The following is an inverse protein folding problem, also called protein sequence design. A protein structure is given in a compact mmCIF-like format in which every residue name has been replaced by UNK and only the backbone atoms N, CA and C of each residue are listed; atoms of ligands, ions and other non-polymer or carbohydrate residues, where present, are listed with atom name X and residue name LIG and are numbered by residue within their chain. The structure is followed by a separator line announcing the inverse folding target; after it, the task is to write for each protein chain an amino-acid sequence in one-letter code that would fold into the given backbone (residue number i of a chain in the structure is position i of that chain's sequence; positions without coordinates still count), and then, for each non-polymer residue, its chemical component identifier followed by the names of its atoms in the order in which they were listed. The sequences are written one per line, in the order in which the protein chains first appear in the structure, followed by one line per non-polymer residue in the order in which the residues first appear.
data_IF_161214551406
#
_entry.id   IF_161214551406
#
_cell.length_a   1.000
_cell.length_b   1.000
_cell.length_c   1.000
_cell.angle_alpha   90.00
_cell.angle_beta   90.00
_cell.angle_gamma   90.00
#
_symmetry.space_group_name_H-M   'P 1'
#
loop_
_entity.id
_entity.type
_entity.pdbx_description
1 polymer ?
#
# COMPACT_ATOMS: atom_id res chain seq x y z
N UNK A 1 46.07 -49.33 -7.12
CA UNK A 1 46.01 -47.67 -6.50
C UNK A 1 44.80 -46.87 -7.45
N UNK A 2 43.78 -46.74 -6.52
CA UNK A 2 42.62 -45.64 -7.07
C UNK A 2 42.16 -45.00 -5.84
N UNK A 3 42.36 -43.65 -6.23
CA UNK A 3 42.33 -42.64 -5.83
C UNK A 3 40.34 -42.17 -5.43
N UNK A 4 39.95 -42.37 -4.21
CA UNK A 4 38.52 -41.82 -4.00
C UNK A 4 38.47 -40.34 -3.46
N UNK A 5 37.77 -39.45 -4.37
CA UNK A 5 37.63 -37.91 -4.50
C UNK A 5 37.05 -37.24 -5.10
N UNK A 6 36.01 -37.79 -5.48
CA UNK A 6 36.05 -36.61 -6.84
C UNK A 6 34.21 -36.97 -6.65
N UNK A 7 33.50 -38.09 -6.04
CA UNK A 7 32.08 -37.96 -5.81
C UNK A 7 31.34 -37.20 -4.58
N UNK A 8 32.06 -36.92 -3.99
CA UNK A 8 31.32 -36.03 -2.19
C UNK A 8 31.15 -34.38 -2.51
N UNK A 9 32.18 -34.05 -3.97
CA UNK A 9 31.80 -32.87 -3.70
C UNK A 9 30.35 -32.16 -4.63
N UNK A 10 29.69 -32.92 -5.74
CA UNK A 10 28.79 -32.93 -6.44
C UNK A 10 26.95 -32.66 -5.40
N UNK A 11 27.21 -33.36 -4.46
CA UNK A 11 25.99 -33.58 -3.90
C UNK A 11 25.84 -32.50 -2.81
N UNK A 12 26.84 -32.17 -2.05
CA UNK A 12 26.79 -30.75 -0.98
C UNK A 12 25.78 -29.54 -2.29
N UNK A 13 27.20 -29.43 -3.14
CA UNK A 13 26.50 -28.46 -4.12
C UNK A 13 24.78 -28.16 -4.72
N UNK A 14 24.45 -29.33 -4.56
CA UNK A 14 23.18 -29.57 -5.54
C UNK A 14 21.82 -29.13 -4.25
N UNK A 15 22.45 -29.40 -3.25
CA UNK A 15 21.37 -28.96 -1.82
C UNK A 15 21.67 -27.30 -1.75
N UNK A 16 22.49 -26.97 -1.66
CA UNK A 16 22.01 -25.59 -1.67
C UNK A 16 21.95 -23.87 -2.73
N UNK A 17 21.70 -25.19 -3.94
CA UNK A 17 20.94 -24.27 -5.03
C UNK A 17 19.50 -24.47 -4.88
N UNK A 18 19.18 -25.46 -4.21
CA UNK A 18 17.55 -25.81 -3.70
C UNK A 18 16.96 -25.38 -2.79
N UNK A 19 17.70 -24.19 -2.27
CA UNK A 19 17.08 -23.71 -0.92
C UNK A 19 16.97 -21.97 -0.90
N UNK A 20 17.40 -21.32 -2.23
CA UNK A 20 17.24 -20.48 -2.83
C UNK A 20 16.16 -19.51 -3.03
N UNK A 21 15.02 -20.58 -3.74
CA UNK A 21 13.99 -20.41 -4.57
C UNK A 21 12.63 -19.81 -3.28
N UNK A 22 12.40 -19.95 -2.71
CA UNK A 22 11.23 -20.09 -1.43
C UNK A 22 10.69 -19.29 -0.36
N UNK A 23 11.26 -18.30 -0.47
CA UNK A 23 11.50 -17.03 0.60
C UNK A 23 10.30 -15.77 0.14
N UNK A 24 9.62 -15.80 -0.92
CA UNK A 24 8.93 -15.03 -1.65
C UNK A 24 7.39 -15.32 -1.11
N UNK A 25 6.97 -15.49 -0.01
CA UNK A 25 5.56 -15.71 0.36
C UNK A 25 4.81 -14.99 -0.53
N UNK A 26 3.28 -15.77 -1.17
CA UNK A 26 2.43 -15.19 -1.68
C UNK A 26 1.87 -13.61 -1.64
N UNK A 27 2.38 -12.78 -1.87
CA UNK A 27 2.46 -11.19 -2.09
C UNK A 27 -0.02 -11.66 -1.94
N UNK A 28 0.20 -11.25 -0.82
CA UNK A 28 -1.32 -10.92 -0.26
C UNK A 28 -1.76 -10.21 -1.51
N UNK A 29 -2.65 -10.53 -2.31
CA UNK A 29 -3.22 -9.35 -3.07
C UNK A 29 -3.61 -7.87 -2.68
N UNK A 30 -2.62 -6.90 -3.42
CA UNK A 30 -2.49 -5.84 -2.82
C UNK A 30 -4.02 -5.03 -3.32
N UNK A 31 -4.68 -4.42 -2.69
CA UNK A 31 -5.91 -3.73 -2.89
C UNK A 31 -5.84 -3.28 -3.85
N UNK A 32 -6.62 -2.76 -5.02
CA UNK A 32 -6.85 -1.84 -6.01
C UNK A 32 -7.12 -0.55 -5.46
N UNK A 33 -6.08 0.30 -6.01
CA UNK A 33 -6.18 1.99 -5.87
C UNK A 33 -7.53 2.48 -5.55
N UNK A 34 -8.84 1.57 -5.17
CA UNK A 34 -10.33 2.13 -5.31
C UNK A 34 -10.95 2.50 -4.09
N UNK A 35 -9.61 2.31 -2.90
CA UNK A 35 -10.28 3.21 -1.28
C UNK A 35 -9.18 3.39 -0.67
N UNK A 36 -9.86 5.00 0.21
CA UNK A 36 -9.16 4.94 1.42
C UNK A 36 -8.45 4.21 2.42
N UNK A 37 -7.76 4.68 3.23
CA UNK A 37 -6.71 3.69 4.02
C UNK A 37 -6.57 3.71 4.98
N UNK A 38 -6.27 3.08 5.81
CA UNK A 38 -5.90 3.90 7.24
C UNK A 38 -4.87 3.10 7.41
N UNK A 39 -3.65 3.44 7.92
CA UNK A 39 -2.57 3.27 8.71
C UNK A 39 -2.23 3.14 9.94
N UNK A 40 -2.02 1.84 10.38
CA UNK A 40 -1.41 1.87 11.55
C UNK A 40 -0.06 1.15 11.77
N UNK A 41 1.34 2.71 12.03
CA UNK A 41 2.81 2.50 12.15
C UNK A 41 3.35 1.41 13.04
N UNK A 42 3.56 0.29 13.20
CA UNK A 42 4.51 -0.46 14.32
C UNK A 42 6.37 -0.42 14.04
N UNK A 43 7.05 -0.49 15.00
CA UNK A 43 8.51 -1.22 14.79
C UNK A 43 8.73 -2.09 13.78
N UNK A 44 9.56 -1.88 12.90
CA UNK A 44 10.11 -2.99 12.56
C UNK A 44 10.64 -4.11 13.25
N UNK A 45 11.54 -5.26 13.14
CA UNK A 45 11.95 -5.93 14.16
C UNK A 45 13.43 -5.71 14.08
N UNK A 46 14.13 -5.60 15.17
CA UNK A 46 15.23 -4.94 15.23
C UNK A 46 15.69 -3.50 14.60
N UNK A 47 14.53 -2.73 14.63
CA UNK A 47 14.62 -1.40 14.41
C UNK A 47 15.31 -0.21 15.09
N UNK A 48 16.14 0.42 14.62
CA UNK A 48 16.93 1.23 15.27
C UNK A 48 16.24 2.55 16.13
N UNK A 49 14.78 2.29 15.78
CA UNK A 49 13.49 3.14 16.84
C UNK A 49 12.34 2.13 17.55
N UNK A 50 12.95 1.32 18.07
CA UNK A 50 12.12 0.26 18.72
C UNK A 50 10.55 0.78 19.44
N UNK A 51 10.74 1.88 20.00
CA UNK A 51 9.12 2.54 21.05
C UNK A 51 8.90 2.95 20.00
N UNK A 52 8.97 3.56 18.89
CA UNK A 52 8.43 4.31 17.46
C UNK A 52 7.09 4.27 17.24
N UNK A 53 6.01 4.81 17.10
CA UNK A 53 4.36 4.70 16.51
C UNK A 53 4.07 5.40 15.60
N UNK A 54 3.40 5.05 14.86
CA UNK A 54 2.13 6.26 13.95
C UNK A 54 1.22 5.77 13.61
N UNK A 55 0.11 6.88 13.32
CA UNK A 55 -0.97 6.73 12.24
C UNK A 55 -0.80 7.68 11.04
N UNK A 56 -1.97 7.40 9.90
CA UNK A 56 -1.88 7.94 8.96
C UNK A 56 -3.00 7.38 8.34
N UNK A 57 -3.24 8.29 6.87
CA UNK A 57 -4.65 7.76 6.23
C UNK A 57 -3.74 7.80 4.59
N UNK A 58 -4.20 7.23 3.48
CA UNK A 58 -3.73 7.03 1.96
C UNK A 58 -5.09 6.92 1.63
N UNK A 59 -5.88 8.41 1.23
CA UNK A 59 -6.79 8.90 0.95
C UNK A 59 -6.95 8.84 -1.08
N UNK A 60 -7.93 8.47 -1.83
CA UNK A 60 -7.96 7.89 -3.16
C UNK A 60 -8.61 9.44 -3.39
N UNK A 61 -8.10 10.03 -4.37
CA UNK A 61 -9.00 11.31 -4.51
C UNK A 61 -8.84 11.62 -6.38
N UNK A 62 -9.05 10.07 -6.82
CA UNK A 62 -10.04 9.78 -8.29
C UNK A 62 -8.78 9.55 -9.16
N UNK A 63 -9.45 9.58 -10.20
CA UNK A 63 -8.41 8.95 -11.64
C UNK A 63 -8.27 7.55 -12.02
N UNK A 64 -7.83 6.60 -13.09
CA UNK A 64 -7.00 5.57 -13.06
C UNK A 64 -5.87 5.34 -13.52
N UNK A 65 -4.90 4.52 -13.43
CA UNK A 65 -3.46 4.35 -13.57
C UNK A 65 -3.72 4.66 -15.22
N UNK A 66 -2.62 5.69 -15.10
CA UNK A 66 -0.88 5.94 -14.45
C UNK A 66 -1.56 7.36 -13.81
N UNK A 67 -2.73 7.94 -14.00
CA UNK A 67 -2.87 8.93 -13.37
C UNK A 67 -3.69 8.65 -11.99
N UNK A 68 -3.52 8.04 -10.83
CA UNK A 68 -4.31 7.85 -10.00
C UNK A 68 -3.70 8.96 -8.92
N UNK A 69 -4.87 9.89 -8.42
CA UNK A 69 -4.43 10.82 -7.75
C UNK A 69 -4.89 10.33 -6.21
N UNK A 70 -4.38 10.79 -5.52
CA UNK A 70 -3.89 10.18 -3.72
C UNK A 70 -3.69 11.83 -3.13
N UNK A 71 -3.51 11.31 -1.61
CA UNK A 71 -3.46 12.49 -0.85
C UNK A 71 -2.95 11.42 0.56
N UNK A 72 -1.90 11.76 0.88
CA UNK A 72 -1.65 11.00 2.22
C UNK A 72 -0.68 11.52 3.50
N UNK A 73 -1.59 11.29 4.70
CA UNK A 73 -1.49 12.05 5.69
C UNK A 73 -0.59 11.32 6.38
N UNK A 74 0.70 11.12 7.67
CA UNK A 74 0.55 10.58 8.71
C UNK A 74 1.12 11.61 10.08
N UNK A 75 1.23 10.93 10.79
CA UNK A 75 2.29 11.41 12.11
C UNK A 75 2.75 10.51 12.45
N UNK A 76 3.72 10.48 13.19
CA UNK A 76 4.63 9.19 14.08
C UNK A 76 5.32 9.81 15.05
N UNK A 77 5.82 9.38 16.42
CA UNK A 77 5.98 9.62 17.66
C UNK A 77 7.33 8.86 18.06
N UNK A 78 7.82 9.53 18.60
CA UNK A 78 8.59 8.20 19.76
C UNK A 78 9.79 8.00 18.88
N UNK A 79 9.93 8.28 17.68
CA UNK A 79 11.22 8.31 17.03
C UNK A 79 12.31 9.09 17.55
N UNK A 80 13.72 8.80 16.92
CA UNK A 80 14.94 9.25 17.35
C UNK A 80 14.83 10.95 17.50
N UNK A 81 15.00 11.60 18.43
CA UNK A 81 14.96 13.26 17.73
C UNK A 81 15.54 13.91 16.90
N UNK A 82 15.48 15.08 16.29
CA UNK A 82 16.39 15.59 15.36
C UNK A 82 16.78 15.02 14.35
N UNK A 83 16.14 13.85 13.70
CA UNK A 83 16.35 12.84 13.20
C UNK A 83 15.96 12.77 11.65
N UNK A 84 16.51 12.69 10.33
CA UNK A 84 16.17 12.89 8.98
C UNK A 84 15.00 11.25 8.79
N UNK A 85 14.15 11.19 8.33
CA UNK A 85 13.30 9.95 7.71
C UNK A 85 12.87 10.30 6.69
N UNK A 86 12.72 8.95 5.60
CA UNK A 86 12.33 9.23 4.24
C UNK A 86 11.00 8.21 4.39
N UNK A 87 9.64 8.26 3.94
CA UNK A 87 8.70 7.46 3.75
C UNK A 87 8.46 6.70 2.24
N UNK A 88 8.43 5.48 2.22
CA UNK A 88 8.55 4.79 1.18
C UNK A 88 7.08 4.01 0.93
N UNK A 89 6.60 3.62 -0.19
CA UNK A 89 5.48 3.24 -0.50
C UNK A 89 6.53 1.77 -1.35
N UNK A 90 5.80 1.36 -1.04
CA UNK A 90 6.15 -0.16 -2.01
C UNK A 90 4.81 -0.16 -3.48
N UNK A 91 5.33 -1.19 -4.53
CA UNK A 91 4.44 -1.31 -5.83
C UNK A 91 3.64 -0.03 -5.90
N UNK A 92 4.56 1.00 -6.07
CA UNK A 92 3.56 2.34 -6.65
C UNK A 92 3.17 1.88 -8.46
N UNK A 93 3.89 1.24 -8.99
CA UNK A 93 3.86 0.85 -10.30
C UNK A 93 4.05 -0.32 -10.85
N UNK A 94 3.65 -1.28 -11.63
CA UNK A 94 3.99 -2.45 -12.19
C UNK A 94 2.84 -3.39 -12.06
N UNK A 95 3.04 -4.08 -12.77
CA UNK A 95 1.91 -5.74 -12.39
C UNK A 95 2.55 -6.59 -11.47
N UNK A 96 1.15 -7.44 -11.30
CA UNK A 96 2.08 -8.22 -10.21
C UNK A 96 3.21 -8.87 -10.74
N UNK A 97 3.77 -9.44 -9.49
CA UNK A 97 5.17 -10.04 -9.67
C UNK A 97 6.49 -9.49 -10.76
N UNK A 98 5.98 -7.95 -11.26
CA UNK A 98 7.03 -7.38 -12.12
C UNK A 98 8.02 -6.81 -10.55
N UNK A 99 9.18 -6.56 -11.41
CA UNK A 99 10.40 -6.06 -10.29
C UNK A 99 9.72 -4.54 -10.08
N UNK A 100 9.31 -3.91 -11.15
CA UNK A 100 8.80 -2.60 -10.67
C UNK A 100 7.46 -2.69 -9.63
N UNK A 101 6.94 -4.04 -9.40
CA UNK A 101 5.39 -3.94 -7.87
C UNK A 101 6.69 -4.01 -7.01
N UNK A 102 8.16 -4.87 -6.84
CA UNK A 102 8.62 -5.04 -5.90
C UNK A 102 9.70 -3.36 -4.95
N UNK A 103 9.62 -2.43 -6.09
CA UNK A 103 10.43 -1.14 -6.00
C UNK A 103 9.76 -0.46 -4.84
N UNK A 104 10.25 -0.04 -3.63
CA UNK A 104 10.00 1.53 -3.22
C UNK A 104 10.40 2.80 -4.16
N UNK A 105 9.33 3.36 -3.93
CA UNK A 105 9.33 4.48 -4.19
C UNK A 105 9.41 5.82 -2.91
N UNK A 106 10.05 6.52 -2.84
CA UNK A 106 9.60 7.87 -1.69
C UNK A 106 8.33 8.71 -2.15
N UNK A 107 8.41 9.61 -1.10
CA UNK A 107 6.94 10.19 -1.50
C UNK A 107 7.28 11.46 -0.59
N UNK A 108 8.26 11.10 0.55
CA UNK A 108 8.04 12.60 1.61
C UNK A 108 9.19 12.05 2.60
N UNK A 109 10.04 13.19 2.43
CA UNK A 109 11.00 13.40 3.81
C UNK A 109 10.82 14.30 4.82
N UNK A 110 11.08 13.75 6.26
CA UNK A 110 10.46 14.85 7.31
C UNK A 110 11.96 14.72 8.46
N UNK A 111 11.86 15.37 9.69
CA UNK A 111 12.79 15.67 10.51
C UNK A 111 12.23 15.63 11.68
N UNK A 112 12.85 14.35 12.39
CA UNK A 112 11.71 14.73 13.92
C UNK A 112 12.00 15.80 14.75
N UNK A 113 11.29 16.48 15.39
CA UNK A 113 11.58 17.27 16.83
C UNK A 113 12.28 16.70 17.35
N UNK A 114 12.24 17.44 18.44
CA UNK A 114 13.18 17.59 20.37
C UNK A 114 12.92 15.98 20.69
N UNK A 115 11.68 15.76 20.53
CA UNK A 115 10.53 15.03 21.23
C UNK A 115 10.60 13.67 20.37
N UNK A 116 11.21 13.61 19.23
CA UNK A 116 11.12 12.28 18.46
C UNK A 116 9.68 12.45 17.79
N UNK A 117 8.68 13.43 17.68
CA UNK A 117 7.78 13.54 17.07
C UNK A 117 7.77 14.41 15.67
N UNK A 118 6.95 13.40 14.41
CA UNK A 118 7.21 13.74 13.25
C UNK A 118 5.47 13.59 12.47
N UNK A 119 6.17 13.73 11.27
CA UNK A 119 4.83 13.38 10.37
C UNK A 119 4.87 13.48 8.74
N UNK A 120 4.50 13.74 7.80
CA UNK A 120 4.21 13.83 6.13
C UNK A 120 2.64 14.34 5.91
N UNK A 121 3.01 15.17 5.26
CA UNK A 121 1.33 15.27 4.12
C UNK A 121 2.31 15.05 2.40
N UNK A 122 1.66 14.72 1.85
CA UNK A 122 1.72 14.57 0.33
C UNK A 122 1.02 14.11 -0.68
N UNK A 123 1.23 14.56 -1.63
CA UNK A 123 0.42 14.33 -2.79
C UNK A 123 0.92 13.61 -3.70
N UNK A 124 0.23 12.18 -4.43
CA UNK A 124 0.95 11.05 -5.21
C UNK A 124 -0.06 11.43 -6.13
N UNK A 125 0.75 10.85 -7.39
CA UNK A 125 0.30 10.45 -8.74
C UNK A 125 0.79 9.24 -9.30
N UNK A 126 0.01 8.48 -9.80
CA UNK A 126 0.16 7.16 -9.93
C UNK A 126 0.33 5.88 -8.82
N UNK A 127 -0.35 5.45 -8.44
CA UNK A 127 -0.32 4.52 -7.49
C UNK A 127 -1.52 3.30 -7.66
N UNK A 128 -0.73 2.40 -8.49
CA UNK A 128 -1.63 1.07 -8.49
C UNK A 128 -2.21 0.10 -7.44
N UNK A 129 -1.93 -0.07 -6.38
CA UNK A 129 -1.43 -0.44 -5.11
C UNK A 129 -0.86 -0.33 -3.79
N UNK A 130 -1.41 -0.15 -2.68
CA UNK A 130 -1.13 -0.03 -1.11
C UNK A 130 -1.05 -1.23 -0.81
N UNK A 131 -0.03 -1.96 -0.23
CA UNK A 131 0.45 -3.03 1.02
C UNK A 131 1.31 -2.87 1.41
N UNK A 132 2.49 -1.83 1.44
CA UNK A 132 3.49 -1.80 2.25
C UNK A 132 3.56 -0.28 2.39
N UNK A 133 3.64 0.32 3.16
CA UNK A 133 4.21 1.75 3.57
C UNK A 133 5.21 1.46 4.84
N UNK A 134 6.50 2.14 4.80
CA UNK A 134 7.49 2.07 5.41
C UNK A 134 8.25 3.60 5.65
N UNK A 135 8.62 4.07 7.39
CA UNK A 135 9.47 4.98 7.16
C UNK A 135 10.70 4.45 7.56
N UNK A 136 11.79 5.10 6.65
CA UNK A 136 13.05 4.54 7.02
C UNK A 136 14.15 5.61 7.14
N UNK A 137 15.02 5.39 7.84
CA UNK A 137 16.57 6.29 8.15
C UNK A 137 17.09 7.24 7.01
N UNK A 138 17.28 8.10 7.48
CA UNK A 138 18.08 9.15 6.32
C UNK A 138 17.19 9.04 4.79
N UNK A 139 16.97 8.09 4.05
CA UNK A 139 16.39 8.01 2.22
C UNK A 139 16.09 6.69 2.20
N UNK A 140 15.26 6.74 1.43
CA UNK A 140 15.03 5.47 0.54
C UNK A 140 15.40 4.12 0.45
N UNK A 141 16.44 3.95 0.74
CA UNK A 141 17.10 2.86 1.10
C UNK A 141 18.30 2.92 2.34
N UNK A 142 17.59 3.73 3.09
CA UNK A 142 18.14 3.46 4.08
C UNK A 142 17.01 2.53 5.42
N UNK A 143 17.76 1.90 6.82
CA UNK A 143 16.84 0.73 7.74
C UNK A 143 15.35 1.48 7.60
N UNK A 144 14.76 -0.26 7.83
CA UNK A 144 13.25 0.53 7.85
C UNK A 144 12.98 0.14 9.53
N UNK A 145 12.25 1.71 9.67
CA UNK A 145 12.05 1.87 11.23
C UNK A 145 11.06 1.57 11.75
N UNK A 146 9.58 1.92 10.68
CA UNK A 146 8.13 2.04 10.81
C UNK A 146 8.13 1.16 9.70
N UNK A 147 6.58 0.60 10.28
CA UNK A 147 6.13 0.09 9.02
C UNK A 147 4.28 -0.40 9.24
N UNK A 148 3.84 0.06 7.98
CA UNK A 148 2.39 -0.34 7.83
C UNK A 148 2.26 -1.06 6.81
N UNK A 149 1.69 -2.58 6.72
CA UNK A 149 1.52 -3.09 5.81
C UNK A 149 -0.03 -3.51 6.12
N UNK A 150 0.05 -4.61 4.68
CA UNK A 150 -2.19 -5.59 4.46
C UNK A 150 -1.05 -7.10 5.18
N UNK A 151 0.44 -7.22 5.01
CA UNK A 151 0.57 -8.48 5.82
C UNK A 151 0.18 -8.81 7.13
N UNK A 152 -0.47 -10.42 7.02
CA UNK A 152 -1.04 -10.09 8.97
C UNK A 152 0.21 -10.48 9.71
N UNK A 153 1.41 -11.60 9.46
CA UNK A 153 2.22 -11.38 9.95
C UNK A 153 3.43 -10.21 10.17
N UNK A 154 2.83 -8.99 9.38
CA UNK A 154 4.41 -7.33 9.17
C UNK A 154 3.96 -6.85 10.53
N UNK A 155 4.91 -5.81 10.57
CA UNK A 155 4.77 -4.92 12.20
C UNK A 155 3.71 -3.85 11.19
N UNK A 156 2.54 -3.23 11.92
CA UNK A 156 1.82 -2.70 11.63
C UNK A 156 0.16 -2.92 10.86
N UNK A 157 -0.47 -2.34 10.68
CA UNK A 157 -1.57 -2.49 9.57
C UNK A 157 -2.12 -1.68 8.52
N UNK A 158 -2.88 -1.97 8.07
CA UNK A 158 -3.12 -1.24 6.68
C UNK A 158 -4.48 -1.85 6.30
N UNK A 159 -5.56 -0.82 6.79
CA UNK A 159 -6.80 -1.39 6.66
C UNK A 159 -8.00 -0.73 5.31
N UNK A 160 -7.91 -1.07 4.48
CA UNK A 160 -8.94 -0.33 3.61
C UNK A 160 -10.51 0.08 4.40
N UNK A 161 -11.00 1.39 4.07
CA UNK A 161 -12.18 1.50 4.83
C UNK A 161 -12.95 2.06 3.67
N UNK A 162 -14.19 1.61 3.27
CA UNK A 162 -15.48 1.30 1.96
C UNK A 162 -15.48 2.77 2.22
N UNK A 163 -15.55 3.57 1.19
CA UNK A 163 -16.18 4.90 0.78
C UNK A 163 -17.61 4.29 0.38
N UNK A 164 -18.47 4.55 1.09
CA UNK A 164 -19.66 4.44 0.38
C UNK A 164 -19.78 6.06 -0.06
N UNK A 165 -19.87 5.96 -1.77
CA UNK A 165 -19.93 6.58 -2.50
C UNK A 165 -20.38 6.02 -3.28
N UNK A 166 -21.89 5.10 -2.96
CA UNK A 166 -22.80 4.31 -3.16
C UNK A 166 -23.94 5.58 -3.30
N UNK A 167 -23.83 6.66 -4.16
CA UNK A 167 -25.19 7.23 -4.44
C UNK A 167 -26.55 6.12 -4.75
N UNK A 168 -27.03 6.18 -3.63
CA UNK A 168 -28.19 6.05 -3.93
C UNK A 168 -28.83 6.96 -4.50
N UNK A 169 -29.02 6.32 -5.98
CA UNK A 169 -29.93 6.82 -6.81
C UNK A 169 -31.26 6.13 -6.75
N UNK A 170 -31.91 6.85 -5.83
CA UNK A 170 -33.42 6.88 -5.48
C UNK A 170 -33.79 7.20 -6.61
N UNK A 171 -34.00 6.19 -7.59
CA UNK A 171 -35.01 6.71 -9.18
C UNK A 171 -36.07 6.50 -7.87
N UNK A 172 -36.89 8.25 -8.57
CA UNK A 172 -37.74 8.67 -8.18
C UNK A 172 -38.74 8.04 -9.49
N UNK A 173 -39.91 6.85 -9.25
CA UNK A 173 -40.55 6.28 -10.19
C UNK A 173 -40.85 7.74 -10.70
N UNK A 174 -41.29 7.69 -12.44
CA UNK A 174 -41.72 9.11 -12.85
C UNK A 174 -42.93 8.76 -13.11
N UNK A 175 -43.60 9.08 -12.60
CA UNK A 175 -45.36 9.35 -13.31
C UNK A 175 -45.59 8.97 -14.28
N UNK A 176 -46.25 8.35 -15.06
CA UNK A 176 -47.40 8.03 -16.33
C UNK A 176 -47.80 9.38 -16.36
N UNK A 177 -47.44 10.13 -17.31
CA UNK A 177 -48.25 11.09 -17.65
C UNK A 177 -49.04 10.48 -18.63
N UNK A 178 -50.39 10.69 -17.96
CA UNK A 178 -52.39 10.03 -18.07
C UNK A 178 -51.99 10.95 -19.80
N UNK A 179 -52.27 9.52 -20.52
CA UNK A 179 -52.65 10.34 -22.47
C UNK A 179 -53.81 10.49 -22.26
N UNK A 180 -54.02 11.47 -23.05
CA UNK A 180 -55.31 12.04 -23.35
C UNK A 180 -56.32 11.49 -24.33
N UNK A 181 -57.32 10.52 -23.62
CA UNK A 181 -58.51 10.13 -24.46
C UNK A 181 -58.99 10.90 -25.51
N UNK A 182 -58.93 10.73 -26.25
CA UNK A 182 -59.26 11.25 -27.78
C UNK A 182 -61.15 10.42 -27.89
N UNK A 183 -61.99 11.84 -27.45
CA UNK A 183 -63.31 11.23 -27.54
C UNK A 183 -63.85 10.47 -29.34
N UNK A 184 -64.51 9.59 -28.99
CA UNK A 184 -65.16 9.67 -30.38
C UNK A 184 -66.25 10.44 -30.85
N UNK A 185 -66.17 10.86 -31.87
CA UNK A 185 -67.43 11.51 -32.97
C UNK A 185 -68.57 10.81 -33.01
N UNK A 186 -69.59 10.78 -32.52
CA UNK A 186 -70.93 10.40 -32.81
C UNK A 186 -71.52 11.02 -33.99
N UNK A 187 -72.26 10.58 -34.81
CA UNK A 187 -72.66 10.79 -36.20
C UNK A 187 -73.91 9.53 -36.06
N UNK A 188 -75.23 9.81 -35.98
CA UNK A 188 -75.99 10.62 -37.30
C UNK A 188 -76.45 11.94 -36.77
#
# INVERSE_FOLDING_TARGET
MTRPGKRMVLLVSAMLVALAVSLVGPFTSFADHESDNELTFEPVLDSPSPAGSGTGTVDFRGGGEPDSRWTIIFQVDDLQPETNYVTVVQGRTGEDDSPEAGAFSPFCAFRTDGNGDGGCWYYLIGLRRLGLVQVRLDNENGPPVLQSTRQEDGPGSMESTTNFHSLTLTATPRAEEDEPQASPVATP
#
